data_IF_323364902296
#
_entry.id   IF_323364902296
#
_cell.length_a   1.000
_cell.length_b   1.000
_cell.length_c   1.000
_cell.angle_alpha   90.00
_cell.angle_beta   90.00
_cell.angle_gamma   90.00
#
_symmetry.space_group_name_H-M   'P 1'
#
loop_
_entity.id
_entity.type
_entity.pdbx_description
1 polymer ?
#
# COMPACT_ATOMS: atom_id res chain seq x y z
N UNK A 1 23.45 3.60 -8.97
CA UNK A 1 22.11 3.93 -9.09
C UNK A 1 20.89 3.17 -8.44
N UNK A 2 21.09 1.57 -9.27
CA UNK A 2 20.30 0.99 -8.50
C UNK A 2 20.13 0.66 -7.03
N UNK A 3 21.27 0.00 -6.97
CA UNK A 3 21.40 0.14 -5.30
C UNK A 3 20.90 1.19 -4.32
N UNK A 4 21.11 2.33 -4.55
CA UNK A 4 20.56 3.43 -4.06
C UNK A 4 19.32 3.52 -3.78
N UNK A 5 18.61 3.61 -5.33
CA UNK A 5 17.11 3.08 -5.16
C UNK A 5 16.50 1.83 -4.68
N UNK A 6 17.39 0.92 -4.25
CA UNK A 6 17.09 -0.53 -3.81
C UNK A 6 17.10 0.46 -2.30
N UNK A 7 18.28 0.69 -1.71
CA UNK A 7 18.41 1.36 -0.28
C UNK A 7 16.82 2.24 0.01
N UNK A 8 16.13 3.26 -0.51
CA UNK A 8 16.28 4.01 0.04
C UNK A 8 14.62 3.79 0.07
N UNK A 9 14.17 2.98 -1.43
CA UNK A 9 13.17 1.82 -0.70
C UNK A 9 12.94 0.91 0.32
N UNK A 10 13.79 0.26 0.38
CA UNK A 10 13.63 -0.65 1.73
C UNK A 10 13.86 0.39 3.29
N UNK A 11 14.39 2.05 3.18
CA UNK A 11 14.10 2.16 4.46
C UNK A 11 12.92 2.96 4.58
N UNK A 12 12.45 3.46 3.37
CA UNK A 12 11.34 3.98 2.94
C UNK A 12 9.89 3.00 3.53
N UNK A 13 9.95 2.09 3.14
CA UNK A 13 9.08 0.33 3.31
C UNK A 13 9.19 0.48 4.99
N UNK A 14 10.31 0.04 5.51
CA UNK A 14 10.40 0.08 7.01
C UNK A 14 9.93 1.13 8.14
N UNK A 15 10.61 2.58 7.54
CA UNK A 15 9.86 3.88 8.22
C UNK A 15 8.63 3.81 8.22
N UNK A 16 7.73 3.62 6.70
CA UNK A 16 6.38 3.40 7.04
C UNK A 16 5.46 2.30 7.71
N UNK A 17 6.16 1.22 7.50
CA UNK A 17 6.24 0.03 8.58
C UNK A 17 5.76 0.09 10.08
N UNK A 18 7.03 0.78 10.66
CA UNK A 18 7.30 1.25 11.76
C UNK A 18 6.31 2.35 12.46
N UNK A 19 5.86 3.24 11.57
CA UNK A 19 5.08 4.35 11.84
C UNK A 19 3.68 3.97 11.73
N UNK A 20 3.02 2.84 10.96
CA UNK A 20 1.84 2.34 11.17
C UNK A 20 2.00 1.74 12.15
N UNK A 21 2.22 0.89 12.62
CA UNK A 21 2.83 -0.27 13.86
C UNK A 21 2.37 0.68 14.91
N UNK A 22 3.32 2.03 15.12
CA UNK A 22 3.21 2.71 15.82
C UNK A 22 1.81 3.69 16.10
N UNK A 23 1.34 4.34 15.60
CA UNK A 23 -0.48 4.71 15.22
C UNK A 23 -1.39 3.99 15.71
N UNK A 24 -0.90 2.69 14.91
CA UNK A 24 -2.30 2.01 15.51
C UNK A 24 -2.27 0.61 17.09
N UNK A 25 -1.42 0.73 16.93
CA UNK A 25 -0.99 0.24 18.38
C UNK A 25 -0.73 0.83 19.46
N UNK A 26 -0.15 2.34 19.43
CA UNK A 26 0.91 2.78 21.10
C UNK A 26 -0.40 3.82 21.00
N UNK A 27 -0.85 4.34 19.91
CA UNK A 27 -2.12 5.85 19.69
C UNK A 27 -3.60 4.72 19.63
N UNK A 28 -3.78 3.47 19.74
CA UNK A 28 -5.01 3.07 20.05
C UNK A 28 -5.62 3.50 18.84
N UNK A 29 -5.17 3.96 17.60
CA UNK A 29 -6.52 4.20 16.80
C UNK A 29 -7.13 3.47 15.69
N UNK A 30 -8.69 3.81 16.42
CA UNK A 30 -9.63 2.31 16.59
C UNK A 30 -10.02 2.46 14.67
N UNK A 31 -9.46 3.78 13.91
CA UNK A 31 -9.99 4.01 12.25
C UNK A 31 -8.85 3.77 11.67
N UNK A 32 -8.32 2.51 11.08
CA UNK A 32 -7.75 2.02 10.33
C UNK A 32 -7.99 2.83 8.74
N UNK A 33 -9.05 3.07 8.33
CA UNK A 33 -9.74 3.42 7.33
C UNK A 33 -9.25 4.67 7.40
N UNK A 34 -9.63 5.44 8.19
CA UNK A 34 -9.63 7.18 8.20
C UNK A 34 -8.02 7.55 7.92
N UNK A 35 -7.10 6.59 8.76
CA UNK A 35 -5.59 6.66 8.49
C UNK A 35 -5.19 6.65 6.77
N UNK A 36 -5.70 5.49 6.63
CA UNK A 36 -5.42 5.21 4.80
C UNK A 36 -6.20 5.91 3.77
N UNK A 37 -7.25 6.82 4.27
CA UNK A 37 -8.01 8.03 3.76
C UNK A 37 -6.91 9.09 3.53
N UNK A 38 -6.68 9.47 4.91
CA UNK A 38 -5.92 10.49 4.72
C UNK A 38 -3.75 10.53 4.25
N UNK A 39 -3.65 9.25 4.02
CA UNK A 39 -2.35 9.09 3.17
C UNK A 39 -2.23 9.08 1.96
N UNK A 40 -3.73 8.17 1.28
CA UNK A 40 -4.33 8.42 -0.22
C UNK A 40 -4.51 9.73 -0.59
N UNK A 41 -5.05 10.83 0.34
CA UNK A 41 -5.28 12.34 0.13
C UNK A 41 -3.97 12.54 0.22
N UNK A 42 -3.01 12.62 0.56
CA UNK A 42 -1.78 13.03 0.89
C UNK A 42 -1.00 13.12 -0.50
N UNK A 43 -0.76 11.50 -0.58
CA UNK A 43 -0.27 10.97 -1.91
C UNK A 43 -1.08 11.13 -3.41
N UNK A 44 -2.15 11.66 -3.37
CA UNK A 44 -3.05 12.59 -4.17
C UNK A 44 -2.65 13.91 -4.43
N UNK A 45 -2.86 14.66 -3.41
CA UNK A 45 -2.57 15.66 -3.45
C UNK A 45 -1.09 15.91 -3.52
N UNK A 46 0.42 15.20 -3.84
CA UNK A 46 1.50 15.54 -3.82
C UNK A 46 1.77 15.24 -5.23
N UNK A 47 1.00 14.21 -6.05
CA UNK A 47 0.59 13.39 -7.55
C UNK A 47 0.33 14.64 -7.71
N UNK A 48 -0.49 15.07 -7.85
CA UNK A 48 -1.33 16.45 -8.39
C UNK A 48 -0.42 17.16 -8.57
N UNK A 49 0.04 18.11 -7.45
CA UNK A 49 1.54 19.20 -7.49
C UNK A 49 2.30 18.86 -7.97
N UNK A 50 2.81 17.61 -8.59
CA UNK A 50 3.79 17.16 -9.00
C UNK A 50 3.55 17.05 -10.50
N UNK A 51 2.11 16.49 -10.95
CA UNK A 51 1.69 16.89 -12.37
C UNK A 51 1.76 18.02 -12.27
N UNK A 52 1.42 19.28 -11.42
CA UNK A 52 1.51 21.15 -12.01
C UNK A 52 2.51 21.24 -12.52
N UNK A 53 4.03 20.83 -11.25
CA UNK A 53 4.97 21.08 -12.11
C UNK A 53 5.61 20.60 -13.19
N UNK A 54 5.00 19.37 -13.59
CA UNK A 54 5.29 19.06 -14.75
C UNK A 54 6.78 17.82 -14.40
N UNK A 55 6.67 17.26 -13.31
CA UNK A 55 8.06 16.19 -12.69
C UNK A 55 7.22 14.70 -12.68
N UNK A 56 6.12 14.58 -13.16
CA UNK A 56 5.55 13.49 -13.54
C UNK A 56 3.85 14.10 -14.28
N UNK A 57 4.07 12.74 -15.76
CA UNK A 57 3.08 12.52 -16.89
C UNK A 57 1.89 12.14 -16.33
N UNK A 58 1.19 12.57 -15.81
CA UNK A 58 -0.27 11.88 -15.65
C UNK A 58 -1.47 11.73 -17.03
N UNK A 59 -1.81 10.70 -17.15
CA UNK A 59 -2.45 9.98 -18.26
C UNK A 59 -3.51 10.71 -18.11
N UNK A 60 -4.36 11.22 -18.77
CA UNK A 60 -6.09 11.75 -18.86
C UNK A 60 -6.69 10.27 -18.82
N UNK A 61 -7.35 9.72 -17.62
CA UNK A 61 -8.00 8.67 -17.45
C UNK A 61 -9.18 9.14 -17.81
N UNK A 62 -9.49 8.33 -19.02
CA UNK A 62 -10.96 8.10 -19.67
C UNK A 62 -12.28 7.43 -18.55
N UNK A 63 -12.95 8.23 -18.35
CA UNK A 63 -14.35 7.76 -17.15
C UNK A 63 -14.28 6.51 -17.51
N UNK A 64 -13.98 5.64 -18.42
CA UNK A 64 -14.34 4.21 -18.44
C UNK A 64 -13.12 3.42 -17.73
N UNK A 65 -11.93 3.83 -17.85
CA UNK A 65 -10.77 3.55 -17.29
C UNK A 65 -11.04 3.42 -16.05
N UNK A 66 -11.46 4.59 -14.98
CA UNK A 66 -12.10 4.52 -13.48
C UNK A 66 -12.89 3.66 -13.43
N UNK A 67 -13.73 3.10 -14.40
CA UNK A 67 -14.70 1.64 -13.88
C UNK A 67 -14.21 0.66 -14.00
N UNK A 68 -13.21 0.24 -14.40
CA UNK A 68 -12.40 -0.81 -14.70
C UNK A 68 -11.51 -0.88 -13.95
N UNK A 69 -10.82 0.32 -13.02
CA UNK A 69 -10.12 0.11 -11.86
C UNK A 69 -10.91 -0.06 -10.57
N UNK A 70 -12.04 0.47 -10.18
CA UNK A 70 -12.95 0.27 -9.20
C UNK A 70 -13.39 -1.33 -8.56
N UNK A 71 -13.18 -1.82 -9.42
CA UNK A 71 -13.26 -3.67 -8.59
C UNK A 71 -11.74 -4.06 -7.65
N UNK A 72 -11.09 -3.49 -8.42
CA UNK A 72 -8.95 -3.53 -8.12
C UNK A 72 -9.30 -2.68 -7.14
N UNK A 73 -9.59 -1.18 -6.83
CA UNK A 73 -9.49 -0.25 -5.42
C UNK A 73 -10.87 -0.84 -4.51
N UNK A 74 -11.70 -1.65 -4.78
CA UNK A 74 -12.26 -1.86 -3.77
C UNK A 74 -11.99 -3.31 -2.94
N UNK A 75 -10.93 -3.77 -3.64
CA UNK A 75 -10.22 -5.22 -3.03
C UNK A 75 -9.27 -4.45 -2.15
N UNK A 76 -8.04 -3.48 -3.10
CA UNK A 76 -7.33 -2.65 -1.87
C UNK A 76 -7.35 -2.36 -0.82
N UNK A 77 -8.50 -1.68 -1.09
CA UNK A 77 -9.08 -0.93 0.39
C UNK A 77 -9.58 -2.13 1.49
N UNK A 78 -9.99 -3.25 0.81
CA UNK A 78 -10.70 -4.60 1.64
C UNK A 78 -9.13 -4.82 2.47
N UNK A 79 -7.58 -5.21 1.41
CA UNK A 79 -6.51 -5.75 1.95
C UNK A 79 -6.06 -5.01 3.00
N UNK A 80 -5.83 -3.49 3.06
CA UNK A 80 -5.56 -2.98 3.58
C UNK A 80 -5.83 -2.71 5.34
N UNK A 81 -7.43 -2.82 4.96
CA UNK A 81 -8.36 -3.06 6.60
C UNK A 81 -7.91 -3.83 6.90
N UNK A 82 -8.06 -5.07 6.23
CA UNK A 82 -7.61 -6.94 6.86
C UNK A 82 -5.93 -6.50 7.85
N UNK A 83 -5.10 -6.51 6.58
CA UNK A 83 -4.00 -5.81 6.91
C UNK A 83 -3.36 -4.70 8.18
N UNK A 84 -4.41 -3.66 8.45
CA UNK A 84 -4.14 -2.76 9.40
C UNK A 84 -4.96 -3.39 10.51
N UNK A 85 -6.09 -4.43 10.91
CA UNK A 85 -6.48 -5.23 11.96
C UNK A 85 -5.30 -5.96 12.17
N UNK A 86 -4.82 -6.81 10.99
CA UNK A 86 -3.97 -8.16 11.65
C UNK A 86 -2.90 -7.16 12.03
N UNK A 87 -2.15 -6.49 12.06
CA UNK A 87 -1.12 -5.63 11.94
C UNK A 87 -1.27 -4.99 13.69
N UNK A 88 -2.53 -4.22 13.78
CA UNK A 88 -2.91 -3.61 15.43
C UNK A 88 -3.32 -4.98 16.63
N UNK A 89 -3.42 -6.05 16.16
CA UNK A 89 -3.48 -7.38 16.76
C UNK A 89 -2.54 -8.30 17.13
N UNK A 90 -1.45 -8.33 15.83
CA UNK A 90 -0.42 -9.68 15.78
C UNK A 90 1.20 -8.82 16.32
N UNK A 91 1.92 -9.65 16.76
CA UNK A 91 3.14 -9.33 16.22
C UNK A 91 3.50 -8.99 14.66
N UNK A 92 4.71 -8.39 15.47
CA UNK A 92 5.02 -7.81 13.67
C UNK A 92 5.84 -8.93 12.94
N UNK A 93 6.99 -9.82 14.07
CA UNK A 93 7.51 -10.96 12.98
C UNK A 93 6.09 -11.87 12.27
N UNK A 94 5.02 -12.11 13.24
CA UNK A 94 3.80 -12.94 12.48
C UNK A 94 2.92 -12.55 11.24
N UNK A 95 3.10 -11.55 11.66
CA UNK A 95 2.40 -10.48 10.37
C UNK A 95 3.84 -10.64 9.53
N UNK A 96 4.60 -9.99 9.62
CA UNK A 96 5.77 -10.37 8.05
C UNK A 96 5.63 -12.01 7.90
N UNK A 97 5.93 -12.88 8.60
CA UNK A 97 5.71 -14.25 8.31
C UNK A 97 4.60 -14.62 7.14
N UNK A 98 3.09 -14.33 7.78
CA UNK A 98 1.73 -14.18 7.34
C UNK A 98 2.28 -13.64 5.38
N UNK A 99 2.79 -12.37 5.28
CA UNK A 99 2.65 -11.46 4.37
C UNK A 99 4.02 -12.32 3.09
N UNK A 100 4.87 -13.08 3.79
CA UNK A 100 5.95 -13.23 2.67
C UNK A 100 4.95 -14.69 1.96
N UNK A 101 4.63 -15.53 3.18
CA UNK A 101 3.55 -16.75 2.69
C UNK A 101 2.88 -15.95 1.62
N UNK A 102 2.30 -15.55 1.62
CA UNK A 102 0.87 -15.09 0.82
C UNK A 102 1.83 -14.37 -0.72
N UNK A 103 2.72 -13.81 -0.02
CA UNK A 103 4.05 -13.40 -2.05
C UNK A 103 3.98 -15.00 -2.57
N UNK A 104 4.49 -15.75 -1.82
CA UNK A 104 4.93 -17.21 -2.29
C UNK A 104 4.06 -17.94 -2.98
N UNK A 105 2.43 -17.84 -2.07
CA UNK A 105 1.52 -18.36 -2.68
C UNK A 105 0.74 -17.77 -3.94
N UNK A 106 1.16 -15.84 -4.47
CA UNK A 106 0.79 -15.57 -5.31
C UNK A 106 1.91 -15.91 -6.31
N UNK A 107 2.64 -15.68 -6.63
CA UNK A 107 3.53 -16.36 -7.21
C UNK A 107 3.87 -17.69 -7.59
N UNK A 108 3.53 -18.39 -6.92
CA UNK A 108 2.44 -19.52 -7.10
C UNK A 108 2.29 -19.75 -8.27
N UNK A 109 0.83 -19.14 -7.70
CA UNK A 109 -0.46 -19.51 -8.60
C UNK A 109 -0.51 -18.56 -9.98
N UNK A 110 0.40 -17.95 -10.37
CA UNK A 110 0.74 -16.63 -11.39
C UNK A 110 1.21 -17.80 -12.21
N UNK A 111 2.53 -18.49 -11.60
CA UNK A 111 3.12 -19.48 -12.46
C UNK A 111 2.05 -20.51 -12.97
N UNK A 112 1.34 -20.90 -12.14
CA UNK A 112 -0.09 -22.11 -12.81
C UNK A 112 -0.80 -21.32 -13.48
N UNK A 113 -1.30 -20.52 -13.70
CA UNK A 113 -2.31 -19.75 -14.30
C UNK A 113 -1.66 -19.26 -15.57
N UNK A 114 -0.46 -19.13 -15.15
CA UNK A 114 0.14 -18.03 -16.60
C UNK A 114 0.77 -19.32 -17.53
N UNK A 115 0.10 -20.50 -17.77
CA UNK A 115 0.32 -21.32 -18.48
C UNK A 115 -0.41 -21.53 -19.58
#
# INVERSE_FOLDING_TARGET
RRCLVGLTFCTCYLASYLTNKYVLSVLKFTYPTLFQGWQTLVGGLLLHVSWKLGWAEINSSSRSDVWTWLPASVLFVGIIYAGSRALSKLAIPVFLTLHNVAEVILCGHQKCFRK
#
